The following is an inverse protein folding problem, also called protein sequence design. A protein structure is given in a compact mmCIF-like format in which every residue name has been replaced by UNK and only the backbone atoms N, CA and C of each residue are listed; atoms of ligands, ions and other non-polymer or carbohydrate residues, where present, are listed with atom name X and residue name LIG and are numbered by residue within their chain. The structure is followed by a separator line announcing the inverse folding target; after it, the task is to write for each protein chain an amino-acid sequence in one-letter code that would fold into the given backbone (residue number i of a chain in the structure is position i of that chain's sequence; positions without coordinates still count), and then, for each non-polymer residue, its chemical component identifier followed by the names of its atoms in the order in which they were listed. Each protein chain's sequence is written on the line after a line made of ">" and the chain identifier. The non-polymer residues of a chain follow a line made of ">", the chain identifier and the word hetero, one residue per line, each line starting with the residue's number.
data_IF_554119983237
#
_entry.id   IF_554119983237
#
_cell.length_a   1.000
_cell.length_b   1.000
_cell.length_c   1.000
_cell.angle_alpha   90.00
_cell.angle_beta   90.00
_cell.angle_gamma   90.00
#
_symmetry.space_group_name_H-M   'P 1'
#
loop_
_entity.id
_entity.type
_entity.pdbx_description
1 polymer ?
#
# COMPACT_ATOMS: atom_id res chain seq x y z
N UNK A 1 3.61 31.28 7.72
CA UNK A 1 3.41 30.70 6.82
C UNK A 1 1.67 31.40 6.64
N UNK A 2 1.80 31.80 5.27
CA UNK A 2 0.21 32.54 5.10
C UNK A 2 -1.02 31.08 5.22
N UNK A 3 -1.85 31.82 6.43
CA UNK A 3 -3.30 30.94 6.81
C UNK A 3 -3.87 30.64 5.54
N UNK A 4 -3.93 29.84 4.40
CA UNK A 4 -4.03 29.35 3.38
C UNK A 4 -5.24 27.84 3.41
N UNK A 5 -6.27 27.80 2.68
CA UNK A 5 -6.87 26.44 2.71
C UNK A 5 -6.01 26.02 1.80
N UNK A 6 -5.08 26.10 1.27
CA UNK A 6 -3.89 25.57 0.57
C UNK A 6 -3.04 24.63 1.67
N UNK A 7 -2.72 25.68 2.48
CA UNK A 7 -1.57 25.09 3.17
C UNK A 7 -2.35 24.07 4.87
N UNK A 8 -3.54 24.17 4.63
CA UNK A 8 -4.06 23.44 5.77
C UNK A 8 -4.84 21.90 5.28
N UNK A 9 -5.37 22.34 4.11
CA UNK A 9 -5.49 20.95 3.08
C UNK A 9 -4.23 20.30 2.74
N UNK A 10 -3.21 20.27 2.56
CA UNK A 10 -1.90 19.74 2.40
C UNK A 10 -1.50 18.80 3.88
N UNK A 11 -1.42 19.79 4.75
CA UNK A 11 -1.36 18.90 6.54
C UNK A 11 -2.17 18.22 6.65
N UNK A 12 -3.61 18.29 6.44
CA UNK A 12 -4.44 17.21 6.58
C UNK A 12 -4.43 16.05 5.93
N UNK A 13 -4.26 16.54 4.36
CA UNK A 13 -4.21 15.27 3.79
C UNK A 13 -2.65 14.41 3.89
N UNK A 14 -1.74 14.88 4.43
CA UNK A 14 -0.53 14.47 5.09
C UNK A 14 -0.85 13.48 5.86
N UNK A 15 -1.75 13.79 7.07
CA UNK A 15 -2.17 12.68 8.20
C UNK A 15 -2.87 11.67 7.60
N UNK A 16 -3.66 12.14 6.48
CA UNK A 16 -4.60 11.23 6.15
C UNK A 16 -3.96 9.65 5.15
N UNK A 17 -2.73 10.58 4.47
CA UNK A 17 -2.18 9.39 3.39
C UNK A 17 -1.17 9.10 4.70
N UNK A 18 -0.42 9.12 5.73
CA UNK A 18 0.05 8.70 6.57
C UNK A 18 -0.80 7.20 7.31
N UNK A 19 -2.25 8.01 7.83
CA UNK A 19 -2.76 6.69 8.75
C UNK A 19 -3.21 5.73 7.35
N UNK A 20 -3.69 6.01 6.25
CA UNK A 20 -3.83 4.42 5.11
C UNK A 20 -2.64 4.44 4.62
N UNK A 21 -1.33 4.99 4.75
CA UNK A 21 -0.26 3.92 4.61
C UNK A 21 0.24 2.98 5.49
N UNK A 22 -0.64 3.53 6.86
CA UNK A 22 -0.15 2.47 7.74
C UNK A 22 -1.07 1.01 7.61
N UNK A 23 -2.11 1.43 8.04
CA UNK A 23 -3.41 0.22 7.39
C UNK A 23 -3.04 -0.84 6.10
N UNK A 24 -2.57 -0.30 5.40
CA UNK A 24 -1.67 -1.01 3.79
C UNK A 24 -0.88 -1.54 3.98
N UNK A 25 0.14 -1.06 5.04
CA UNK A 25 1.10 -1.94 5.52
C UNK A 25 0.74 -3.39 6.67
N UNK A 26 -0.16 -2.80 7.57
CA UNK A 26 -0.79 -3.61 8.11
C UNK A 26 -1.21 -5.00 7.06
N UNK A 27 -1.99 -4.35 6.30
CA UNK A 27 -2.68 -6.00 5.15
C UNK A 27 -1.74 -6.28 4.69
N UNK A 28 -0.56 -5.40 4.18
CA UNK A 28 0.51 -6.05 3.31
C UNK A 28 1.00 -6.84 4.15
N UNK A 29 1.69 -6.91 5.55
CA UNK A 29 2.30 -7.73 6.29
C UNK A 29 1.45 -8.81 6.45
N UNK A 30 0.10 -9.19 6.69
CA UNK A 30 -0.69 -9.90 7.16
C UNK A 30 -0.82 -10.59 5.72
N UNK A 31 -0.74 -10.66 5.15
CA UNK A 31 -0.77 -11.14 3.80
C UNK A 31 0.32 -11.97 3.32
N UNK A 32 1.43 -11.02 3.62
CA UNK A 32 3.34 -11.71 3.74
C UNK A 32 3.24 -12.91 4.62
N UNK A 33 2.88 -12.68 6.03
CA UNK A 33 3.20 -13.54 6.70
C UNK A 33 2.31 -14.81 6.78
N UNK A 34 1.06 -14.82 6.05
CA UNK A 34 -0.37 -15.91 6.49
C UNK A 34 -0.50 -16.54 4.94
N UNK A 35 0.01 -16.24 3.76
CA UNK A 35 -0.05 -16.78 2.78
C UNK A 35 1.36 -16.58 1.66
N UNK A 36 1.82 -15.48 1.84
CA UNK A 36 3.25 -15.52 0.81
C UNK A 36 4.02 -16.43 0.49
N UNK A 37 4.36 -16.93 2.54
CA UNK A 37 5.37 -18.76 2.11
C UNK A 37 4.23 -19.48 1.68
N UNK A 38 3.09 -19.73 2.31
CA UNK A 38 2.39 -20.97 1.58
C UNK A 38 2.58 -20.60 0.31
N UNK A 39 2.76 -19.92 -0.51
CA UNK A 39 2.42 -19.76 -1.98
C UNK A 39 4.02 -20.18 -2.07
N UNK A 40 5.28 -19.81 -1.48
CA UNK A 40 6.98 -20.01 -1.90
C UNK A 40 6.75 -21.39 -2.16
N UNK A 41 6.46 -21.73 -0.79
CA UNK A 41 6.32 -23.49 -0.59
C UNK A 41 5.43 -24.39 -1.81
N UNK A 42 4.54 -23.60 -2.51
CA UNK A 42 3.83 -24.85 -3.86
C UNK A 42 4.33 -24.49 -4.50
N UNK A 43 5.54 -23.38 -4.57
CA UNK A 43 6.70 -23.28 -6.13
C UNK A 43 8.18 -23.97 -5.59
N UNK A 44 8.40 -24.42 -4.61
CA UNK A 44 9.50 -25.30 -3.88
C UNK A 44 10.21 -26.02 -5.28
N UNK A 45 9.36 -26.39 -6.28
CA UNK A 45 9.75 -27.78 -6.92
C UNK A 45 10.21 -26.80 -8.40
N UNK A 46 9.88 -25.43 -8.86
CA UNK A 46 10.81 -24.80 -9.51
C UNK A 46 11.91 -24.46 -9.31
N UNK A 47 11.85 -23.91 -7.98
CA UNK A 47 13.50 -23.59 -7.23
C UNK A 47 14.83 -24.50 -8.37
N UNK A 48 14.39 -25.95 -7.84
CA UNK A 48 15.25 -26.63 -8.52
C UNK A 48 15.16 -26.62 -10.14
N UNK A 49 15.06 -25.91 -10.56
CA UNK A 49 14.71 -25.21 -12.12
C UNK A 49 15.45 -24.04 -12.41
N UNK A 50 14.87 -23.28 -11.83
CA UNK A 50 15.46 -21.67 -11.55
C UNK A 50 16.64 -21.07 -11.18
N UNK A 51 17.43 -22.19 -10.31
CA UNK A 51 18.41 -21.94 -9.47
C UNK A 51 19.51 -22.26 -10.35
N UNK A 52 19.28 -23.54 -11.26
CA UNK A 52 20.66 -24.24 -12.39
C UNK A 52 20.57 -23.81 -13.55
N UNK A 53 19.01 -22.63 -13.87
CA UNK A 53 19.28 -21.83 -14.68
C UNK A 53 20.01 -20.46 -14.68
N UNK A 54 20.27 -19.95 -13.41
CA UNK A 54 20.97 -18.97 -13.03
C UNK A 54 22.19 -18.99 -13.35
N UNK A 55 22.83 -20.35 -12.49
CA UNK A 55 24.24 -20.85 -12.83
C UNK A 55 24.75 -21.07 -14.26
N UNK A 56 23.88 -21.41 -15.35
CA UNK A 56 23.76 -21.26 -16.36
C UNK A 56 24.08 -20.10 -16.97
N UNK A 57 23.48 -19.37 -16.69
CA UNK A 57 23.61 -17.94 -17.35
C UNK A 57 24.86 -17.08 -16.79
N UNK A 58 25.45 -17.27 -15.75
CA UNK A 58 26.33 -17.01 -15.12
C UNK A 58 27.42 -17.23 -15.80
N UNK A 59 27.57 -18.73 -16.08
CA UNK A 59 28.58 -19.26 -16.80
C UNK A 59 28.92 -19.07 -18.14
N UNK A 60 28.00 -18.97 -19.16
CA UNK A 60 27.56 -18.58 -20.15
C UNK A 60 28.43 -17.05 -20.42
N UNK A 61 27.90 -16.20 -19.48
CA UNK A 61 28.29 -14.94 -19.00
C UNK A 61 30.08 -14.81 -19.54
N UNK A 62 30.21 -15.84 -18.16
CA UNK A 62 31.78 -15.87 -17.74
C UNK A 62 32.78 -16.53 -19.24
N UNK A 63 32.20 -17.67 -19.77
CA UNK A 63 32.39 -18.05 -20.94
C UNK A 63 32.56 -16.43 -21.91
N UNK A 64 31.83 -16.16 -22.65
CA UNK A 64 31.38 -14.82 -23.28
C UNK A 64 32.44 -13.76 -23.21
N UNK A 65 32.86 -13.38 -21.83
CA UNK A 65 33.93 -12.02 -21.23
C UNK A 65 35.17 -12.84 -21.65
N UNK A 66 35.78 -14.42 -21.46
CA UNK A 66 36.52 -15.02 -21.99
C UNK A 66 36.80 -15.12 -22.80
N UNK A 67 35.72 -15.24 -23.90
CA UNK A 67 36.14 -15.26 -25.57
C UNK A 67 36.09 -13.74 -25.86
N UNK A 68 36.15 -12.99 -25.42
CA UNK A 68 35.84 -11.35 -25.38
C UNK A 68 34.71 -11.16 -26.87
N UNK A 69 33.57 -11.58 -26.78
CA UNK A 69 32.00 -11.70 -27.60
C UNK A 69 31.09 -10.96 -26.62
N UNK A 70 31.43 -10.72 -24.96
CA UNK A 70 30.26 -9.91 -24.52
C UNK A 70 30.02 -8.56 -25.27
N UNK A 71 29.08 -8.33 -24.72
CA UNK A 71 28.63 -6.86 -25.56
C UNK A 71 27.96 -6.71 -27.31
N UNK A 72 27.97 -8.48 -27.36
CA UNK A 72 27.38 -8.91 -28.85
C UNK A 72 26.01 -8.98 -28.50
N UNK A 73 25.02 -7.98 -29.25
CA UNK A 73 23.52 -8.49 -29.06
C UNK A 73 23.05 -9.15 -28.99
N UNK A 74 23.71 -10.74 -30.04
CA UNK A 74 23.30 -12.08 -30.34
C UNK A 74 23.24 -12.77 -28.72
N UNK A 75 24.05 -12.82 -28.33
CA UNK A 75 25.30 -13.47 -27.25
C UNK A 75 24.39 -12.90 -25.60
N UNK A 76 24.71 -11.63 -25.28
CA UNK A 76 23.89 -10.70 -24.20
C UNK A 76 22.17 -11.50 -24.79
N UNK A 77 21.16 -11.59 -25.31
CA UNK A 77 20.18 -11.72 -25.19
C UNK A 77 20.25 -12.87 -24.90
N UNK A 78 21.23 -13.99 -25.26
CA UNK A 78 20.80 -15.39 -24.84
C UNK A 78 20.88 -15.60 -23.00
N UNK A 79 21.90 -14.82 -22.65
CA UNK A 79 22.31 -14.71 -21.44
C UNK A 79 21.06 -14.23 -20.87
N UNK A 80 20.42 -13.25 -21.15
CA UNK A 80 18.95 -12.36 -20.65
C UNK A 80 17.68 -13.08 -20.60
N UNK A 81 17.88 -13.78 -22.05
CA UNK A 81 16.29 -14.99 -21.77
C UNK A 81 17.08 -16.00 -21.11
N UNK A 82 17.75 -16.41 -20.87
CA UNK A 82 17.88 -17.73 -19.75
C UNK A 82 17.90 -16.61 -17.96
N UNK A 83 18.23 -15.69 -17.96
CA UNK A 83 18.13 -15.21 -16.64
C UNK A 83 17.17 -14.66 -16.03
N UNK A 84 16.13 -14.62 -17.59
CA UNK A 84 14.84 -13.71 -17.53
C UNK A 84 13.89 -15.47 -17.11
N UNK A 85 14.24 -16.41 -17.62
CA UNK A 85 13.52 -17.53 -17.45
C UNK A 85 13.65 -18.15 -15.89
N UNK A 86 14.98 -17.70 -15.12
CA UNK A 86 15.33 -17.57 -14.05
C UNK A 86 15.07 -17.46 -13.04
N UNK A 87 14.27 -15.88 -13.09
CA UNK A 87 13.59 -15.10 -12.89
C UNK A 87 12.01 -15.47 -12.53
N UNK A 88 10.93 -16.71 -13.04
CA UNK A 88 9.93 -17.31 -12.95
C UNK A 88 9.40 -17.54 -12.15
N UNK A 89 10.32 -18.15 -11.09
CA UNK A 89 9.16 -18.31 -9.41
C UNK A 89 9.10 -16.87 -9.18
N UNK A 90 10.02 -15.93 -9.32
CA UNK A 90 9.73 -14.69 -8.26
C UNK A 90 8.26 -14.16 -9.12
N UNK A 91 8.44 -13.87 -10.30
CA UNK A 91 7.19 -13.43 -11.49
C UNK A 91 6.10 -13.90 -11.23
N UNK A 92 6.02 -15.58 -10.56
CA UNK A 92 4.62 -15.77 -10.56
C UNK A 92 4.10 -16.01 -8.99
N UNK A 93 4.90 -15.39 -8.21
CA UNK A 93 4.85 -15.14 -6.34
C UNK A 93 4.51 -13.70 -6.65
N UNK A 94 4.82 -12.70 -7.72
CA UNK A 94 4.10 -11.33 -7.51
C UNK A 94 3.25 -11.18 -8.51
N UNK A 95 2.71 -11.88 -9.35
CA UNK A 95 1.47 -11.82 -10.22
C UNK A 95 0.46 -12.30 -8.99
N UNK A 96 0.87 -13.64 -8.47
CA UNK A 96 0.22 -14.31 -7.51
C UNK A 96 -0.29 -13.46 -6.72
N UNK A 97 0.26 -13.13 -5.98
CA UNK A 97 -0.02 -11.75 -4.32
C UNK A 97 -0.84 -10.71 -4.79
N UNK A 98 -0.79 -10.19 -6.33
CA UNK A 98 -1.43 -9.01 -6.95
C UNK A 98 -3.10 -9.76 -7.13
N UNK A 99 -2.86 -10.92 -7.33
CA UNK A 99 -4.22 -11.42 -7.59
C UNK A 99 -4.89 -11.94 -6.37
N UNK A 100 -4.20 -12.46 -4.99
CA UNK A 100 -4.74 -12.70 -4.36
C UNK A 100 -5.33 -11.21 -3.44
N UNK A 101 -4.13 -10.29 -3.63
CA UNK A 101 -5.04 -9.02 -2.62
C UNK A 101 -6.14 -8.58 -3.63
N UNK A 102 -6.01 -8.20 -5.15
CA UNK A 102 -7.24 -8.39 -5.72
C UNK A 102 -8.36 -8.90 -5.33
N UNK A 103 -8.51 -10.04 -4.84
CA UNK A 103 -8.95 -11.33 -4.68
C UNK A 103 -9.91 -11.12 -3.34
N UNK A 104 -9.17 -10.44 -2.07
CA UNK A 104 -9.09 -10.36 -1.13
C UNK A 104 -10.18 -9.22 -1.02
N UNK A 105 -9.20 -7.95 -1.89
CA UNK A 105 -9.98 -6.70 -1.80
C UNK A 105 -11.67 -6.75 -2.25
N UNK A 106 -11.51 -7.61 -2.99
CA UNK A 106 -12.80 -7.20 -4.09
C UNK A 106 -14.09 -8.57 -3.86
N UNK A 107 -13.64 -9.13 -2.39
CA UNK A 107 -14.10 -10.53 -2.13
C UNK A 107 -14.29 -11.34 -3.10
N UNK A 108 -13.81 -11.97 -3.60
CA UNK A 108 -13.71 -12.49 -4.81
C UNK A 108 -13.07 -14.16 -4.67
N UNK A 109 -13.46 -15.32 -5.01
CA UNK A 109 -12.73 -16.39 -4.88
C UNK A 109 -11.15 -16.62 -5.56
N UNK A 110 -10.61 -17.34 -4.94
CA UNK A 110 -9.40 -17.29 -5.35
C UNK A 110 -8.78 -18.82 -5.56
N UNK A 111 -9.08 -19.65 -6.56
CA UNK A 111 -9.09 -20.90 -6.30
C UNK A 111 -7.24 -21.48 -6.74
N UNK A 112 -6.39 -20.90 -6.96
CA UNK A 112 -4.97 -21.26 -7.78
C UNK A 112 -4.08 -21.70 -6.58
N UNK A 113 -3.47 -22.52 -6.27
CA UNK A 113 -2.19 -23.23 -5.71
C UNK A 113 -2.47 -23.60 -4.37
N UNK A 114 -3.88 -23.88 -4.43
CA UNK A 114 -4.33 -25.04 -3.03
C UNK A 114 -4.50 -23.65 -1.85
N UNK A 115 -4.15 -22.53 -2.49
CA UNK A 115 -4.57 -21.50 -1.07
C UNK A 115 -6.03 -20.66 -0.94
N UNK A 116 -7.53 -21.47 -1.82
CA UNK A 116 -8.31 -20.79 -1.12
C UNK A 116 -9.30 -20.46 -0.10
N UNK A 117 -8.74 -21.27 1.30
CA UNK A 117 -9.08 -21.29 2.43
C UNK A 117 -8.11 -20.65 3.37
N UNK A 118 -7.18 -20.18 3.21
CA UNK A 118 -6.21 -19.05 3.01
C UNK A 118 -6.97 -17.81 2.88
N UNK A 119 -6.79 -17.72 1.77
CA UNK A 119 -7.14 -16.18 1.16
C UNK A 119 -9.05 -16.29 1.93
N UNK A 120 -9.54 -17.07 1.83
CA UNK A 120 -10.58 -17.08 2.27
C UNK A 120 -10.81 -16.64 3.97
N UNK A 121 -9.77 -17.19 4.77
CA UNK A 121 -9.75 -16.51 6.06
C UNK A 121 -9.37 -15.25 6.15
N UNK A 122 -8.22 -14.99 5.32
CA UNK A 122 -7.57 -13.31 4.92
C UNK A 122 -8.60 -12.31 5.14
N UNK A 123 -9.34 -12.86 3.88
CA UNK A 123 -10.81 -12.16 3.58
C UNK A 123 -11.65 -11.34 4.85
N UNK A 124 -11.66 -12.27 5.84
CA UNK A 124 -12.43 -11.95 7.49
C UNK A 124 -11.60 -11.34 7.93
N UNK A 125 -10.51 -11.83 8.04
CA UNK A 125 -9.23 -11.06 9.09
C UNK A 125 -8.77 -9.52 8.70
N UNK A 126 -9.09 -9.51 7.57
CA UNK A 126 -8.67 -8.19 7.41
C UNK A 126 -9.63 -7.25 6.86
N UNK A 127 -10.90 -8.33 6.96
CA UNK A 127 -12.43 -6.76 6.67
C UNK A 127 -12.67 -5.76 7.83
N UNK A 128 -11.98 -5.53 9.03
CA UNK A 128 -11.71 -4.36 10.03
C UNK A 128 -10.73 -3.42 8.81
N UNK A 129 -9.61 -4.00 8.70
CA UNK A 129 -8.82 -3.00 7.72
C UNK A 129 -9.28 -2.15 6.79
N UNK A 130 -9.71 -3.50 5.71
CA UNK A 130 -10.66 -2.73 4.48
C UNK A 130 -11.94 -1.48 5.06
N UNK A 131 -12.51 -1.89 5.95
CA UNK A 131 -13.22 -0.91 6.80
C UNK A 131 -12.81 0.47 6.82
N UNK A 132 -11.90 -0.07 7.54
CA UNK A 132 -10.83 1.27 7.93
C UNK A 132 -9.97 2.20 6.92
N UNK A 133 -10.07 1.27 5.54
CA UNK A 133 -9.22 2.51 4.63
C UNK A 133 -10.95 3.39 3.94
N UNK A 134 -11.84 2.91 3.97
CA UNK A 134 -13.33 3.22 3.49
C UNK A 134 -13.57 4.16 4.28
N UNK A 135 -13.52 4.20 5.49
CA UNK A 135 -13.86 5.18 6.30
C UNK A 135 -13.00 6.46 6.79
N UNK A 136 -11.53 5.75 6.57
CA UNK A 136 -10.63 7.43 6.06
C UNK A 136 -10.68 8.17 4.70
N UNK A 137 -11.27 7.12 3.54
CA UNK A 137 -11.52 7.80 2.37
C UNK A 137 -12.74 8.56 2.67
N UNK A 138 -13.85 8.20 3.24
CA UNK A 138 -15.28 9.35 3.67
C UNK A 138 -14.45 10.16 4.43
N UNK A 139 -13.77 10.05 5.56
CA UNK A 139 -13.18 10.93 6.58
C UNK A 139 -12.61 12.21 5.49
N UNK A 140 -12.03 11.58 4.99
CA UNK A 140 -11.38 13.07 3.50
C UNK A 140 -11.88 13.75 3.00
N UNK A 141 -13.18 12.96 2.20
CA UNK A 141 -14.12 13.63 1.88
C UNK A 141 -14.52 15.01 2.58
N UNK A 142 -15.09 14.89 3.61
CA UNK A 142 -15.96 15.46 4.47
C UNK A 142 -14.69 16.72 5.28
N UNK A 143 -13.47 16.13 5.46
CA UNK A 143 -12.54 17.53 5.75
C UNK A 143 -12.67 18.37 4.76
N UNK A 144 -12.31 17.67 3.23
CA UNK A 144 -12.22 18.55 2.54
C UNK A 144 -13.28 19.42 1.93
N UNK A 145 -14.80 18.81 2.05
CA UNK A 145 -15.45 19.78 1.99
C UNK A 145 -15.84 20.62 2.91
N UNK A 146 -14.99 20.69 4.42
CA UNK A 146 -15.62 21.45 5.54
C UNK A 146 -14.33 22.61 5.38
N UNK A 147 -12.94 22.40 4.91
CA UNK A 147 -12.09 23.53 4.02
C UNK A 147 -12.26 24.26 2.79
N UNK A 148 -13.53 23.49 1.71
CA UNK A 148 -13.81 24.24 1.16
C UNK A 148 -15.71 25.22 1.08
N UNK A 149 -16.03 24.49 2.29
CA UNK A 149 -17.12 25.85 2.63
C UNK A 149 -16.99 26.78 3.70
N UNK A 150 -15.51 26.67 4.20
CA UNK A 150 -15.30 27.84 4.98
C UNK A 150 -15.37 28.89 4.39
N UNK A 151 -15.36 29.96 5.19
CA UNK A 151 -15.07 31.49 4.49
C UNK A 151 -13.68 31.75 4.29
N UNK A 152 -12.87 31.28 5.09
CA UNK A 152 -11.32 31.33 5.16
C UNK A 152 -10.55 30.21 5.46
N UNK A 153 -9.14 30.46 5.76
CA UNK A 153 -8.89 29.50 5.98
C UNK A 153 -8.39 29.38 7.52
N UNK A 154 -8.84 30.31 8.25
CA UNK A 154 -8.71 30.49 9.88
C UNK A 154 -10.17 29.94 10.47
N UNK A 155 -11.07 30.00 9.64
CA UNK A 155 -12.32 29.42 9.78
C UNK A 155 -12.45 27.99 9.48
N UNK A 156 -11.59 27.39 8.34
CA UNK A 156 -11.63 25.99 8.36
C UNK A 156 -11.12 25.27 9.34
N UNK A 157 -9.73 25.67 9.64
CA UNK A 157 -9.23 25.47 11.27
C UNK A 157 -10.02 24.96 12.51
N UNK A 158 -10.39 26.67 12.45
CA UNK A 158 -11.55 26.27 13.56
C UNK A 158 -12.42 25.27 13.34
N UNK A 159 -13.32 24.66 12.48
CA UNK A 159 -13.95 24.05 12.21
C UNK A 159 -13.55 22.85 12.09
N UNK A 160 -12.07 22.20 11.58
CA UNK A 160 -11.59 21.32 11.89
C UNK A 160 -10.63 20.75 13.66
N UNK A 161 -10.81 21.67 14.26
CA UNK A 161 -10.68 21.16 15.66
C UNK A 161 -12.16 21.05 16.27
N UNK A 162 -12.77 22.00 16.03
CA UNK A 162 -14.55 21.57 16.55
C UNK A 162 -15.08 20.26 16.01
N UNK A 163 -14.46 19.69 14.92
CA UNK A 163 -15.25 18.12 14.42
C UNK A 163 -13.88 17.37 15.26
N UNK A 164 -12.71 17.58 15.94
CA UNK A 164 -12.26 16.44 16.64
C UNK A 164 -11.06 16.62 16.04
N UNK A 165 -10.28 17.00 14.66
CA UNK A 165 -8.88 16.30 14.06
C UNK A 165 -8.12 17.46 14.98
N UNK A 166 -7.15 16.55 15.29
CA UNK A 166 -5.55 16.28 15.64
C UNK A 166 -5.00 17.97 14.90
N UNK A 167 -4.94 18.82 15.13
CA UNK A 167 -4.03 19.57 14.47
C UNK A 167 -2.97 20.14 15.60
N UNK A 168 -2.36 19.70 16.10
CA UNK A 168 -0.50 19.53 16.74
C UNK A 168 -0.10 19.65 16.01
N UNK A 169 1.05 20.98 15.81
CA UNK A 169 1.96 20.38 15.10
C UNK A 169 1.63 21.45 13.65
N UNK A 170 0.36 21.97 13.47
CA UNK A 170 0.08 22.86 12.55
C UNK A 170 0.41 24.40 13.20
N UNK A 171 1.40 25.36 12.79
CA UNK A 171 1.74 26.49 13.41
C UNK A 171 0.70 27.83 13.30
N UNK A 172 0.16 27.19 14.70
CA UNK A 172 -0.96 28.51 15.27
C UNK A 172 -1.72 28.65 15.95
N UNK A 173 -1.51 29.54 17.64
CA UNK A 173 -2.05 29.52 18.47
C UNK A 173 -3.81 30.52 18.23
N UNK A 174 -4.69 30.16 18.16
CA UNK A 174 -6.05 30.75 17.80
C UNK A 174 -6.84 30.79 18.88
N UNK A 175 -6.68 31.69 19.84
CA UNK A 175 -8.09 32.14 20.95
C UNK A 175 -9.26 31.74 20.52
N UNK A 176 -10.43 31.33 21.01
CA UNK A 176 -11.07 30.67 20.50
C UNK A 176 -12.42 31.22 21.25
N UNK A 177 -13.61 31.03 19.96
CA UNK A 177 -15.07 31.13 20.03
C UNK A 177 -15.43 29.73 19.24
N UNK A 178 -15.79 28.83 19.58
CA UNK A 178 -16.17 27.48 18.70
C UNK A 178 -17.41 27.86 17.81
N UNK A 179 -17.99 28.06 16.51
CA UNK A 179 -18.87 27.82 16.09
C UNK A 179 -19.60 26.82 16.13
N UNK A 180 -21.05 26.42 15.92
CA UNK A 180 -22.09 25.68 15.97
C UNK A 180 -21.30 24.13 15.74
N UNK A 181 -21.46 23.18 16.15
CA UNK A 181 -20.88 21.57 15.79
C UNK A 181 -21.52 20.99 14.12
N UNK A 182 -20.99 21.06 13.67
CA UNK A 182 -21.01 19.82 12.26
C UNK A 182 -20.70 18.79 12.92
N UNK A 183 -20.97 17.95 12.48
CA UNK A 183 -20.76 16.50 12.93
C UNK A 183 -20.23 15.66 11.43
N UNK A 184 -18.99 15.27 11.88
CA UNK A 184 -18.64 13.74 10.93
C UNK A 184 -19.19 13.00 11.42
N UNK A 185 -19.47 11.89 9.81
CA UNK A 185 -19.85 11.17 9.82
C UNK A 185 -18.80 9.60 10.43
N UNK A 186 -17.62 9.95 10.49
CA UNK A 186 -16.64 9.31 10.83
C UNK A 186 -15.86 9.91 11.73
N UNK A 187 -15.52 9.30 13.00
CA UNK A 187 -14.50 9.75 13.65
C UNK A 187 -13.45 10.28 13.36
N UNK A 188 -12.51 11.33 13.76
CA UNK A 188 -11.19 11.82 13.29
C UNK A 188 -10.61 10.62 13.88
N UNK A 189 -10.47 10.33 14.88
CA UNK A 189 -9.00 9.67 15.35
C UNK A 189 -8.39 8.77 15.12
N UNK A 190 -9.32 8.17 13.52
CA UNK A 190 -8.27 7.45 12.10
C UNK A 190 -7.14 7.95 11.71
N UNK A 191 -7.22 9.57 12.18
CA UNK A 191 -6.32 10.35 11.69
C UNK A 191 -5.67 10.80 12.49
N UNK A 192 -6.05 10.92 13.83
CA UNK A 192 -4.82 11.41 14.82
C UNK A 192 -4.29 10.42 15.45
N UNK A 193 -4.19 8.80 15.10
CA UNK A 193 -3.76 7.71 15.67
C UNK A 193 -4.15 7.15 17.11
N UNK A 194 -5.12 7.69 17.62
CA UNK A 194 -5.70 7.22 18.94
C UNK A 194 -6.77 6.77 19.17
N UNK A 195 -7.33 6.42 17.93
CA UNK A 195 -8.52 5.14 18.07
C UNK A 195 -8.31 3.45 18.78
N UNK A 196 -8.72 4.15 20.50
CA UNK A 196 -8.93 2.85 21.31
C UNK A 196 -9.82 1.87 21.03
#
# INVERSE_FOLDING_TARGET
>A
MSFTKGSLRDYVNGKIDEARKEVRNEIDNYIKVNIKQSLIARLKDLENTTTPLHEVADKIEDFLVAVKLNGKWKYDHFVRDIRDASGLKNRIVESEMADINSAIVLDRPYKLFGLFDKVEQAKKDLRPQYKKIEEIKTLKQEIESTIKNAASGKQAYKSLIALGVDMEGYEEEVKMKLPSVQKLSVDPCLINGNCN
#
